data_IF_761240959589
#
_entry.id   IF_761240959589
#
_cell.length_a   1.000
_cell.length_b   1.000
_cell.length_c   1.000
_cell.angle_alpha   90.00
_cell.angle_beta   90.00
_cell.angle_gamma   90.00
#
_symmetry.space_group_name_H-M   'P 1'
#
loop_
_entity.id
_entity.type
_entity.pdbx_description
1 polymer ?
#
# COMPACT_ATOMS: atom_id res chain seq x y z
N UNK A 1 80.52 18.52 -3.00
CA UNK A 1 79.59 20.11 -2.27
C UNK A 1 78.49 19.65 -2.99
N UNK A 2 78.16 18.83 -2.37
CA UNK A 2 76.57 18.41 -3.33
C UNK A 2 75.06 19.15 -2.09
N UNK A 3 74.51 19.72 -2.57
CA UNK A 3 73.35 20.72 -1.99
C UNK A 3 72.04 19.28 -1.92
N UNK A 4 71.55 18.89 -0.61
CA UNK A 4 70.24 17.77 -0.73
C UNK A 4 69.26 18.76 -1.34
N UNK A 5 68.09 18.54 -1.91
CA UNK A 5 67.03 18.72 -1.94
C UNK A 5 66.06 18.44 -0.97
N UNK A 6 65.67 19.12 -0.23
CA UNK A 6 64.72 19.04 0.40
C UNK A 6 63.25 18.81 -0.28
N UNK A 7 62.24 17.68 -0.18
CA UNK A 7 61.13 18.26 -0.69
C UNK A 7 59.97 17.83 0.26
N UNK A 8 59.06 18.89 0.59
CA UNK A 8 57.97 18.69 1.14
C UNK A 8 57.02 17.42 1.13
N UNK A 9 56.99 16.97 2.27
CA UNK A 9 55.53 16.12 1.94
C UNK A 9 54.67 16.88 2.23
N UNK A 10 53.42 17.11 1.42
CA UNK A 10 52.16 17.42 1.29
C UNK A 10 51.48 16.37 1.25
N UNK A 11 51.09 15.95 2.89
CA UNK A 11 50.03 15.40 3.73
C UNK A 11 48.50 15.91 3.25
N UNK A 12 48.03 15.46 1.70
CA UNK A 12 46.70 15.43 1.51
C UNK A 12 45.75 14.68 2.92
N UNK A 13 45.24 15.11 3.39
CA UNK A 13 44.30 14.91 4.62
C UNK A 13 42.70 14.96 3.72
N UNK A 14 42.33 13.51 3.33
CA UNK A 14 40.78 12.94 2.85
C UNK A 14 39.80 13.90 4.13
N UNK A 15 39.45 14.48 4.51
CA UNK A 15 38.19 14.30 5.26
C UNK A 15 36.95 13.33 4.29
N UNK A 16 36.85 12.47 5.07
CA UNK A 16 35.54 11.59 4.96
C UNK A 16 34.48 12.28 5.74
N UNK A 17 33.47 13.27 4.24
CA UNK A 17 32.71 13.64 4.87
C UNK A 17 31.68 12.28 5.23
N UNK A 18 31.43 12.24 6.33
CA UNK A 18 30.82 10.98 6.54
C UNK A 18 28.67 11.29 6.71
N UNK A 19 28.51 11.39 5.61
CA UNK A 19 26.99 12.10 5.37
C UNK A 19 26.08 11.21 6.10
N UNK A 20 25.70 11.52 7.42
CA UNK A 20 24.54 10.98 8.37
C UNK A 20 23.27 10.98 6.94
N UNK A 21 22.68 10.32 6.45
CA UNK A 21 21.24 10.31 6.69
C UNK A 21 21.00 9.86 7.49
N UNK A 22 20.27 11.09 7.96
CA UNK A 22 19.26 10.81 9.47
C UNK A 22 18.02 10.67 8.46
N UNK A 23 17.55 9.28 8.52
CA UNK A 23 16.27 8.78 7.99
C UNK A 23 15.45 9.71 9.59
N UNK A 24 14.63 10.52 8.94
CA UNK A 24 14.04 11.19 9.54
C UNK A 24 12.59 9.74 10.10
N UNK A 25 12.74 10.04 11.45
CA UNK A 25 11.93 9.51 12.18
C UNK A 25 10.62 10.36 11.80
N UNK A 26 9.55 9.40 10.52
CA UNK A 26 8.58 9.54 10.80
C UNK A 26 7.47 8.90 12.26
N UNK A 27 7.41 10.76 13.08
CA UNK A 27 6.78 10.52 14.39
C UNK A 27 5.42 9.58 14.50
N UNK A 28 5.81 8.18 14.84
CA UNK A 28 4.64 7.66 14.85
C UNK A 28 3.53 8.06 15.59
N UNK A 29 2.77 8.43 14.82
CA UNK A 29 1.33 8.90 14.89
C UNK A 29 0.63 7.84 16.13
N UNK A 30 0.21 8.10 17.31
CA UNK A 30 -0.31 7.21 17.52
C UNK A 30 -1.56 6.97 17.51
N UNK A 31 -2.39 5.89 16.69
CA UNK A 31 -3.80 6.06 16.53
C UNK A 31 -4.86 4.73 17.37
N UNK A 32 -5.71 5.31 17.91
CA UNK A 32 -6.96 4.28 17.95
C UNK A 32 -8.30 4.76 17.61
N UNK A 33 -8.96 3.55 16.79
CA UNK A 33 -10.02 4.03 16.36
C UNK A 33 -11.23 3.11 16.72
N UNK A 34 -12.17 3.98 17.35
CA UNK A 34 -13.37 2.85 17.31
C UNK A 34 -14.29 2.80 16.38
N UNK A 35 -15.00 1.47 15.67
CA UNK A 35 -15.61 1.79 14.47
C UNK A 35 -16.30 2.92 14.21
N UNK A 36 -17.05 3.49 15.14
CA UNK A 36 -18.08 4.64 14.53
C UNK A 36 -16.97 5.57 14.59
N UNK A 37 -15.95 6.26 15.52
CA UNK A 37 -14.65 6.66 14.65
C UNK A 37 -14.19 6.88 13.58
N UNK A 38 -13.86 5.52 12.54
CA UNK A 38 -13.72 5.05 11.33
C UNK A 38 -14.68 5.35 10.09
N UNK A 39 -16.05 5.20 11.21
CA UNK A 39 -16.89 5.91 10.18
C UNK A 39 -17.15 7.01 9.69
N UNK A 40 -16.85 7.90 10.85
CA UNK A 40 -16.61 9.41 10.51
C UNK A 40 -15.27 10.34 9.68
N UNK A 41 -14.54 9.06 9.74
CA UNK A 41 -13.22 9.28 8.82
C UNK A 41 -13.44 9.59 7.20
N UNK A 42 -13.26 11.08 6.41
CA UNK A 42 -13.09 11.28 5.31
C UNK A 42 -13.24 10.01 4.29
N UNK A 43 -14.21 9.86 3.22
CA UNK A 43 -14.00 8.77 2.52
C UNK A 43 -13.59 9.25 1.08
N UNK A 44 -13.05 8.45 0.06
CA UNK A 44 -12.65 8.85 -1.49
C UNK A 44 -12.81 7.36 -2.37
N UNK A 45 -13.09 7.91 -3.36
CA UNK A 45 -13.58 7.04 -4.33
C UNK A 45 -12.64 6.79 -5.75
N UNK A 46 -11.85 7.98 -5.49
CA UNK A 46 -11.03 8.13 -6.73
C UNK A 46 -9.74 8.57 -6.08
N UNK A 47 -8.15 8.57 -6.70
CA UNK A 47 -6.97 8.43 -6.15
C UNK A 47 -5.99 7.63 -5.71
N UNK A 48 -4.90 7.52 -5.65
CA UNK A 48 -3.91 6.34 -4.83
C UNK A 48 -4.90 5.70 -3.86
N UNK A 49 -4.71 4.74 -3.81
CA UNK A 49 -5.25 3.47 -3.15
C UNK A 49 -6.71 2.86 -2.98
N UNK A 50 -7.08 3.60 -3.78
CA UNK A 50 -8.58 3.62 -4.64
C UNK A 50 -8.67 2.93 -5.87
N UNK A 51 -9.76 2.01 -5.86
CA UNK A 51 -10.39 1.41 -6.68
C UNK A 51 -10.52 2.07 -8.17
N UNK A 52 -10.68 3.27 -8.24
CA UNK A 52 -11.22 4.75 -8.80
C UNK A 52 -12.82 3.99 -9.29
N UNK A 53 -13.27 3.40 -9.12
CA UNK A 53 -14.92 3.09 -9.07
C UNK A 53 -15.75 3.90 -8.04
N UNK A 54 -16.85 3.71 -8.78
CA UNK A 54 -18.25 4.92 -7.66
C UNK A 54 -18.34 3.85 -6.71
N UNK A 55 -18.27 2.33 -6.69
CA UNK A 55 -19.25 1.76 -5.96
C UNK A 55 -18.07 1.00 -4.67
N UNK A 56 -17.31 1.68 -4.81
CA UNK A 56 -15.98 1.46 -3.59
C UNK A 56 -15.65 2.85 -3.18
N UNK A 57 -15.75 2.86 -1.80
CA UNK A 57 -14.94 4.05 -0.83
C UNK A 57 -13.90 3.51 -0.03
N UNK A 58 -12.82 4.36 -0.15
CA UNK A 58 -12.14 4.02 0.44
C UNK A 58 -11.52 5.32 1.88
N UNK A 59 -10.87 4.72 3.27
CA UNK A 59 -10.71 5.69 4.02
C UNK A 59 -9.72 5.16 4.50
N UNK A 60 -8.48 5.92 4.84
CA UNK A 60 -6.92 6.02 5.27
C UNK A 60 -6.93 6.35 6.68
N UNK A 61 -7.04 5.26 7.30
CA UNK A 61 -7.05 4.51 8.68
C UNK A 61 -5.41 5.10 9.56
N UNK A 62 -4.16 4.77 8.27
CA UNK A 62 -3.27 5.11 9.11
C UNK A 62 -2.22 5.74 7.80
N UNK A 63 -1.34 6.53 7.56
CA UNK A 63 -0.22 6.90 6.76
C UNK A 63 -0.97 7.43 5.95
N UNK A 64 -0.32 7.78 4.68
CA UNK A 64 -0.75 8.48 3.72
C UNK A 64 -0.25 7.38 1.94
N UNK A 65 -1.18 6.70 1.30
CA UNK A 65 -0.92 5.25 0.45
C UNK A 65 -0.39 6.60 -0.69
N UNK A 66 -0.26 7.93 -1.00
CA UNK A 66 0.36 8.89 -2.15
C UNK A 66 1.81 8.41 -1.85
N UNK A 67 2.31 8.49 -0.63
CA UNK A 67 3.96 9.00 0.05
C UNK A 67 5.11 7.56 0.14
N UNK A 68 5.99 7.37 0.20
CA UNK A 68 6.76 6.60 0.39
C UNK A 68 6.51 6.02 2.33
N UNK A 69 5.37 5.36 2.43
CA UNK A 69 5.58 5.12 4.13
C UNK A 69 4.57 3.84 4.42
N UNK A 70 4.24 3.61 5.66
CA UNK A 70 3.17 2.34 6.15
C UNK A 70 2.44 3.01 5.74
N UNK A 71 0.99 2.43 4.95
CA UNK A 71 -0.37 2.89 5.03
C UNK A 71 -1.41 1.70 5.74
N UNK A 72 -2.58 1.95 6.23
CA UNK A 72 -3.45 1.24 5.96
C UNK A 72 -4.77 2.07 5.90
N UNK A 73 -5.60 1.14 4.70
CA UNK A 73 -6.97 1.50 4.34
C UNK A 73 -7.47 0.76 4.53
N UNK A 74 -9.43 1.42 4.71
CA UNK A 74 -10.10 0.47 4.83
C UNK A 74 -10.83 0.62 3.65
N UNK A 75 -11.77 -0.41 2.67
CA UNK A 75 -12.37 -0.15 1.10
C UNK A 75 -13.40 -1.28 2.07
N UNK A 76 -14.65 0.13 1.75
CA UNK A 76 -15.79 -0.50 1.59
C UNK A 76 -16.37 -0.55 -0.13
N UNK A 77 -16.71 -1.61 -0.37
CA UNK A 77 -17.14 -2.09 -1.59
C UNK A 77 -18.91 -2.38 -1.55
N UNK A 78 -19.91 -1.78 -2.15
CA UNK A 78 -20.89 -2.34 -2.73
C UNK A 78 -21.54 -3.65 -3.44
N UNK A 79 -22.69 -4.05 -2.39
CA UNK A 79 -23.44 -5.27 -3.24
C UNK A 79 -23.02 -5.43 -4.39
N UNK A 80 -23.14 -6.56 -5.08
CA UNK A 80 -22.65 -7.25 -6.15
C UNK A 80 -21.72 -6.14 -7.01
N UNK A 81 -20.47 -5.69 -6.60
CA UNK A 81 -19.98 -4.99 -7.00
C UNK A 81 -18.81 -5.94 -8.22
N UNK A 82 -18.50 -5.77 -9.30
CA UNK A 82 -17.18 -6.49 -9.86
C UNK A 82 -15.70 -5.54 -9.91
N UNK A 83 -14.52 -5.58 -9.08
CA UNK A 83 -13.56 -4.96 -9.41
C UNK A 83 -12.67 -5.80 -10.33
N UNK A 84 -12.16 -5.27 -11.51
CA UNK A 84 -11.68 -6.02 -12.52
C UNK A 84 -9.98 -6.48 -12.34
N UNK A 85 -9.31 -6.97 -13.18
CA UNK A 85 -8.60 -7.73 -13.12
C UNK A 85 -7.85 -6.28 -13.05
N UNK A 86 -6.58 -6.42 -12.11
CA UNK A 86 -5.65 -4.97 -11.86
C UNK A 86 -4.13 -5.07 -11.31
N UNK A 87 -3.32 -4.67 -11.06
CA UNK A 87 -2.16 -4.85 -10.26
C UNK A 87 -1.79 -3.44 -9.57
N UNK A 88 -0.90 -3.31 -8.49
CA UNK A 88 -0.74 -2.37 -8.24
C UNK A 88 1.12 -2.38 -7.74
N UNK A 89 1.57 -1.19 -7.68
CA UNK A 89 3.33 -1.00 -7.52
C UNK A 89 3.71 -1.78 -6.67
N UNK A 90 3.03 -1.69 -5.06
CA UNK A 90 3.89 -2.41 -3.96
C UNK A 90 2.72 -3.28 -3.23
N UNK A 91 3.54 -4.08 -2.96
CA UNK A 91 3.25 -5.15 -2.06
C UNK A 91 1.72 -5.07 -0.95
N UNK A 92 0.91 -5.44 -0.83
CA UNK A 92 0.09 -5.12 -0.06
C UNK A 92 -0.64 -6.42 0.81
N UNK A 93 -0.92 -6.94 2.06
CA UNK A 93 -1.84 -7.67 2.39
C UNK A 93 -3.31 -6.79 3.33
N UNK A 94 -4.45 -7.87 3.24
CA UNK A 94 -5.58 -7.56 3.77
C UNK A 94 -6.01 -8.74 4.82
N UNK A 95 -7.31 -8.09 5.50
CA UNK A 95 -8.48 -8.42 6.06
C UNK A 95 -9.46 -8.44 5.84
N UNK A 96 -10.12 -9.27 5.71
CA UNK A 96 -12.22 -9.72 5.37
C UNK A 96 -12.33 -9.29 6.90
N UNK A 97 -12.84 -7.89 6.90
CA UNK A 97 -13.48 -7.15 8.29
C UNK A 97 -15.43 -7.22 8.31
N UNK A 98 -15.74 -7.58 7.05
CA UNK A 98 -17.23 -7.80 7.12
C UNK A 98 -17.76 -8.19 5.47
N UNK A 99 -18.96 -9.04 5.35
CA UNK A 99 -19.13 -9.15 4.46
C UNK A 99 -18.76 -10.55 3.86
N UNK A 100 -18.81 -11.30 2.74
CA UNK A 100 -17.90 -11.94 2.14
C UNK A 100 -17.37 -11.72 0.54
N UNK A 101 -15.82 -11.93 0.90
CA UNK A 101 -14.97 -11.01 -0.04
C UNK A 101 -14.81 -12.37 -1.14
N UNK A 102 -15.12 -12.10 -2.67
CA UNK A 102 -14.42 -13.24 -3.39
C UNK A 102 -13.66 -12.75 -3.99
N UNK A 103 -11.98 -13.77 -3.96
CA UNK A 103 -10.76 -12.70 -4.37
C UNK A 103 -9.99 -14.04 -5.35
N UNK A 104 -9.95 -13.50 -6.20
CA UNK A 104 -8.59 -14.52 -6.81
C UNK A 104 -7.61 -13.73 -7.71
N UNK A 105 -6.53 -14.54 -8.29
CA UNK A 105 -5.46 -13.82 -8.90
C UNK A 105 -5.51 -14.50 -9.75
N UNK A 106 -4.72 -13.53 -11.28
CA UNK A 106 -4.57 -13.44 -12.48
C UNK A 106 -4.94 -12.73 -13.52
N UNK A 107 -4.96 -12.03 -14.72
CA UNK A 107 -5.41 -11.14 -15.66
C UNK A 107 -6.69 -10.85 -15.97
N UNK A 108 -7.67 -12.28 -15.54
CA UNK A 108 -8.43 -11.99 -15.43
C UNK A 108 -9.72 -13.26 -15.14
N UNK A 109 -10.92 -12.44 -14.89
CA UNK A 109 -11.68 -12.53 -13.59
C UNK A 109 -12.17 -14.11 -14.27
N UNK A 110 -11.47 -15.47 -13.86
CA UNK A 110 -12.18 -16.53 -13.84
C UNK A 110 -12.59 -16.96 -12.54
N UNK A 111 -13.62 -17.55 -12.82
CA UNK A 111 -14.46 -18.04 -11.57
C UNK A 111 -14.00 -19.22 -10.66
N UNK A 112 -13.12 -20.06 -11.80
CA UNK A 112 -12.29 -20.92 -11.75
C UNK A 112 -11.42 -20.80 -10.30
N UNK A 113 -11.00 -19.68 -9.95
CA UNK A 113 -9.61 -19.53 -9.25
C UNK A 113 -10.33 -18.31 -8.39
N UNK A 114 -11.22 -18.13 -8.55
CA UNK A 114 -11.91 -17.43 -7.16
C UNK A 114 -11.90 -18.12 -5.80
N UNK A 115 -11.62 -17.95 -4.98
CA UNK A 115 -11.34 -17.82 -3.06
C UNK A 115 -13.19 -17.29 -2.33
N UNK A 116 -14.12 -17.68 -1.80
CA UNK A 116 -14.74 -17.31 -1.09
C UNK A 116 -14.02 -16.83 0.21
N UNK A 117 -13.92 -15.85 0.64
CA UNK A 117 -13.11 -15.27 1.91
C UNK A 117 -13.96 -14.54 2.87
N UNK A 118 -14.60 -15.24 3.82
CA UNK A 118 -15.43 -14.48 5.01
C UNK A 118 -14.56 -13.76 6.03
N UNK A 119 -15.16 -12.91 7.17
CA UNK A 119 -14.84 -11.88 7.89
C UNK A 119 -13.43 -13.18 8.38
N UNK A 120 -12.34 -12.35 9.00
CA UNK A 120 -11.15 -12.81 9.52
C UNK A 120 -10.45 -13.44 9.14
N UNK A 121 -10.54 -13.95 7.47
CA UNK A 121 -9.88 -14.30 5.98
C UNK A 121 -8.44 -13.29 6.05
N UNK A 122 -7.73 -13.55 5.78
CA UNK A 122 -6.34 -12.95 5.14
C UNK A 122 -5.99 -13.51 3.46
N UNK A 123 -5.76 -12.59 3.21
CA UNK A 123 -4.80 -12.23 1.75
C UNK A 123 -3.26 -11.27 1.42
N UNK A 124 -2.86 -11.43 0.05
CA UNK A 124 -1.68 -10.69 0.02
C UNK A 124 -2.15 -10.61 -1.66
N UNK A 125 -1.59 -9.15 -2.19
CA UNK A 125 -2.07 -8.31 -3.44
C UNK A 125 -0.48 -8.16 -3.59
N UNK A 126 0.71 -9.07 -4.03
CA UNK A 126 2.34 -8.78 -4.21
C UNK A 126 2.11 -8.15 -5.61
N UNK A 127 2.95 -7.29 -5.43
CA UNK A 127 3.50 -5.92 -6.16
C UNK A 127 3.88 -6.75 -7.55
N UNK A 128 3.05 -5.76 -8.26
CA UNK A 128 2.65 -6.49 -9.83
C UNK A 128 1.68 -7.56 -10.38
N UNK A 129 1.85 -8.47 -9.75
CA UNK A 129 0.68 -9.43 -9.53
C UNK A 129 -1.09 -9.29 -10.07
N UNK A 130 -1.63 -9.67 -11.18
CA UNK A 130 -2.73 -9.32 -11.47
C UNK A 130 -3.67 -10.00 -10.62
N UNK A 131 -4.65 -9.39 -9.99
CA UNK A 131 -5.69 -9.96 -9.08
C UNK A 131 -7.30 -9.27 -9.44
N UNK A 132 -7.99 -9.95 -8.93
CA UNK A 132 -9.41 -9.40 -9.03
C UNK A 132 -10.41 -9.91 -7.93
N UNK A 133 -11.89 -8.66 -7.63
CA UNK A 133 -12.67 -9.48 -6.47
C UNK A 133 -13.56 -9.21 -6.54
N UNK A 134 -14.52 -9.54 -6.01
CA UNK A 134 -16.28 -9.08 -6.32
C UNK A 134 -17.00 -9.31 -4.97
N UNK A 135 -17.82 -8.78 -4.76
CA UNK A 135 -18.87 -8.93 -3.78
C UNK A 135 -20.36 -9.60 -3.95
N UNK A 136 -20.84 -10.30 -2.80
CA UNK A 136 -22.23 -10.78 -3.24
C UNK A 136 -22.82 -9.47 -2.67
N UNK A 137 -24.42 -9.98 -2.42
CA UNK A 137 -25.48 -9.38 -1.74
C UNK A 137 -25.22 -8.29 -0.96
N UNK A 138 -24.40 -8.56 -0.02
CA UNK A 138 -24.24 -7.97 1.40
C UNK A 138 -23.28 -6.70 1.29
N UNK A 139 -22.43 -6.61 0.06
CA UNK A 139 -21.16 -6.26 -0.09
C UNK A 139 -19.95 -6.84 0.49
N UNK A 140 -18.86 -5.99 1.10
CA UNK A 140 -17.78 -6.31 1.79
C UNK A 140 -16.92 -5.10 2.40
N UNK A 141 -16.53 -5.34 3.15
CA UNK A 141 -15.21 -4.43 3.86
C UNK A 141 -13.97 -5.23 4.22
N UNK A 142 -12.98 -4.56 3.30
CA UNK A 142 -11.87 -5.02 3.75
C UNK A 142 -10.58 -3.91 3.88
N UNK A 143 -9.62 -4.59 5.38
CA UNK A 143 -8.84 -3.68 5.60
C UNK A 143 -7.32 -3.89 4.96
N UNK A 144 -6.48 -2.66 4.69
CA UNK A 144 -5.33 -3.49 3.34
C UNK A 144 -4.54 -2.67 3.95
N UNK A 145 -2.80 -2.85 4.27
CA UNK A 145 -1.59 -2.42 4.55
C UNK A 145 -0.64 -2.95 3.69
N UNK A 146 -0.25 -2.18 3.19
CA UNK A 146 1.23 -1.44 2.43
C UNK A 146 2.15 -0.84 2.50
N UNK A 147 2.65 -0.56 1.62
CA UNK A 147 4.31 0.74 1.78
C UNK A 147 4.24 1.30 0.58
N UNK A 148 3.43 2.51 0.46
CA UNK A 148 3.35 3.35 -0.44
C UNK A 148 4.64 3.95 -1.00
N UNK A 149 4.52 4.52 -2.26
CA UNK A 149 3.10 5.01 -3.14
C UNK A 149 2.68 3.70 -3.66
N UNK A 150 1.45 3.67 -3.41
CA UNK A 150 0.61 2.78 -4.36
C UNK A 150 -0.53 3.23 -5.23
N UNK A 151 -0.69 2.44 -6.17
CA UNK A 151 -2.00 3.00 -7.51
C UNK A 151 -2.47 1.65 -7.67
N UNK A 152 -2.90 2.06 -8.61
CA UNK A 152 -4.13 0.86 -9.26
C UNK A 152 -4.15 1.12 -11.10
N UNK A 153 -3.61 -0.28 -11.33
CA UNK A 153 -3.45 -0.34 -12.93
C UNK A 153 -4.48 -1.61 -13.03
N UNK A 154 -5.62 -0.98 -14.18
CA UNK A 154 -6.33 -2.27 -14.65
C UNK A 154 -5.81 -3.04 -16.15
N UNK A 155 -6.11 -4.24 -15.98
CA UNK A 155 -5.51 -4.74 -17.36
C UNK A 155 -5.96 -4.16 -18.80
N UNK A 156 -5.75 -3.99 -19.58
CA UNK A 156 -6.24 -3.46 -20.99
C UNK A 156 -6.77 -4.72 -21.84
#
# INVERSE_FOLDING_TARGET
MGRLRSWPLLCVMWLLALSLVTAAQDGQVKKRLTPKEIEALPTESAGAGTSGLPAVTTRVLFGDPTTSGLYTIELRVAPNTVIQAHTHRDTRTAVVVNGLWFFGYGPKNEQAVVKALPPGAFYTEPAGESHFARTGPEGATVSITGYGPTDTVYAK
#
